data_IF_174335369977
#
_entry.id   IF_174335369977
#
_cell.length_a   1.000
_cell.length_b   1.000
_cell.length_c   1.000
_cell.angle_alpha   90.00
_cell.angle_beta   90.00
_cell.angle_gamma   90.00
#
_symmetry.space_group_name_H-M   'P 1'
#
loop_
_entity.id
_entity.type
_entity.pdbx_description
1 polymer ?
#
# COMPACT_ATOMS: atom_id res chain seq x y z
N UNK A 1 5.32 -35.29 3.49
CA UNK A 1 5.14 -33.88 2.43
C UNK A 1 5.74 -33.03 1.95
N UNK A 2 5.75 -31.95 3.41
CA UNK A 2 6.73 -31.02 3.30
C UNK A 2 8.35 -31.41 3.58
N UNK A 3 9.25 -31.03 3.11
CA UNK A 3 10.81 -30.97 3.26
C UNK A 3 11.11 -29.39 3.12
N UNK A 4 11.06 -28.60 3.13
CA UNK A 4 11.26 -27.55 2.87
C UNK A 4 12.05 -27.12 4.34
N UNK A 5 12.37 -25.94 4.70
CA UNK A 5 13.82 -25.58 5.40
C UNK A 5 13.62 -23.65 5.49
N UNK A 6 13.78 -23.42 7.08
CA UNK A 6 14.06 -21.86 7.13
C UNK A 6 16.04 -22.34 7.14
N UNK A 7 16.31 -21.07 6.23
CA UNK A 7 17.73 -20.50 6.42
C UNK A 7 18.69 -20.46 7.58
N UNK A 8 19.87 -20.65 7.62
CA UNK A 8 20.41 -21.03 9.22
C UNK A 8 20.72 -19.66 9.78
N UNK A 9 20.58 -18.25 9.18
CA UNK A 9 20.13 -16.64 9.42
C UNK A 9 18.78 -17.13 10.43
N UNK A 10 18.21 -17.36 9.36
CA UNK A 10 16.67 -17.24 9.85
C UNK A 10 15.95 -18.60 10.78
N UNK A 11 16.78 -19.53 11.33
CA UNK A 11 15.82 -20.76 11.73
C UNK A 11 15.24 -20.45 13.28
N UNK A 12 15.78 -19.14 14.32
CA UNK A 12 15.21 -19.30 15.25
C UNK A 12 13.99 -18.34 14.76
N UNK A 13 13.17 -17.79 14.00
CA UNK A 13 12.12 -17.11 13.74
C UNK A 13 11.33 -17.80 13.02
N UNK A 14 11.55 -19.12 12.56
CA UNK A 14 10.84 -20.05 12.33
C UNK A 14 10.16 -20.63 13.59
N UNK A 15 9.02 -21.54 13.18
CA UNK A 15 7.78 -21.85 14.30
C UNK A 15 6.62 -22.72 13.68
N UNK A 16 5.15 -23.35 14.24
CA UNK A 16 4.57 -24.22 13.48
C UNK A 16 3.38 -23.39 12.87
N UNK A 17 3.76 -21.66 12.72
CA UNK A 17 2.99 -21.40 11.57
C UNK A 17 4.18 -20.54 10.48
N UNK A 18 5.11 -20.34 10.58
CA UNK A 18 6.01 -19.91 9.61
C UNK A 18 6.96 -21.12 9.52
N UNK A 19 7.00 -22.25 8.85
CA UNK A 19 7.27 -23.21 8.87
C UNK A 19 8.96 -23.31 7.63
N UNK A 20 8.41 -22.17 6.75
CA UNK A 20 10.07 -22.56 5.68
C UNK A 20 10.35 -20.33 5.75
N UNK A 21 11.83 -20.32 4.76
CA UNK A 21 12.06 -19.33 4.91
C UNK A 21 13.28 -19.08 4.10
N UNK A 22 13.35 -18.82 2.72
CA UNK A 22 14.81 -18.53 2.06
C UNK A 22 14.27 -17.30 1.37
N UNK A 23 15.70 -17.26 0.85
CA UNK A 23 15.85 -16.05 0.28
C UNK A 23 16.40 -16.20 -0.91
N UNK A 24 15.80 -15.52 -2.22
CA UNK A 24 16.39 -15.79 -3.93
C UNK A 24 17.36 -14.63 -4.49
N UNK A 25 17.06 -13.23 -3.49
CA UNK A 25 17.84 -12.86 -3.89
C UNK A 25 19.35 -12.65 -4.57
N UNK A 26 19.98 -11.73 -5.32
CA UNK A 26 21.38 -11.49 -5.83
C UNK A 26 22.62 -11.68 -4.46
N UNK A 27 23.11 -12.10 -4.16
CA UNK A 27 24.20 -12.19 -3.01
C UNK A 27 24.09 -11.96 -1.39
N UNK A 28 23.35 -13.42 -1.44
CA UNK A 28 22.87 -13.86 -0.32
C UNK A 28 22.17 -12.93 0.93
N UNK A 29 21.00 -12.55 0.34
CA UNK A 29 19.91 -11.86 1.03
C UNK A 29 19.66 -12.78 1.79
N UNK A 30 18.99 -11.68 3.21
CA UNK A 30 18.03 -12.65 3.98
C UNK A 30 16.57 -12.61 3.84
N UNK A 31 15.81 -13.87 3.91
CA UNK A 31 14.25 -13.74 4.07
C UNK A 31 13.67 -12.80 4.79
N UNK A 32 14.30 -11.98 5.86
CA UNK A 32 13.29 -10.88 6.66
C UNK A 32 13.04 -10.05 5.08
N UNK A 33 11.62 -9.31 5.57
CA UNK A 33 11.08 -8.34 4.85
C UNK A 33 11.67 -7.04 5.15
N UNK A 34 12.36 -6.41 4.10
CA UNK A 34 12.81 -5.13 4.19
C UNK A 34 11.90 -3.68 3.49
N UNK A 35 10.34 -4.43 3.44
CA UNK A 35 9.72 -3.59 2.01
C UNK A 35 8.37 -3.59 2.98
N UNK A 36 7.80 -4.79 3.65
CA UNK A 36 6.51 -4.71 4.41
C UNK A 36 5.46 -5.24 2.99
N UNK A 37 5.71 -5.44 2.36
CA UNK A 37 4.94 -6.14 1.08
C UNK A 37 4.24 -7.69 1.33
N UNK A 38 5.60 -8.39 1.15
CA UNK A 38 5.42 -9.71 1.65
C UNK A 38 5.24 -9.99 3.03
N UNK A 39 5.32 -9.38 3.88
CA UNK A 39 4.46 -9.71 5.10
C UNK A 39 3.04 -9.45 5.03
N UNK A 40 2.73 -7.78 4.49
CA UNK A 40 1.27 -7.75 4.49
C UNK A 40 0.38 -9.32 3.61
N UNK A 41 1.16 -9.08 2.75
CA UNK A 41 0.88 -10.61 1.46
C UNK A 41 0.35 -11.76 2.15
N UNK A 42 1.36 -12.14 2.60
CA UNK A 42 1.07 -14.11 3.68
C UNK A 42 0.36 -13.38 5.04
N UNK A 43 0.14 -12.22 5.85
CA UNK A 43 -0.69 -12.48 6.90
C UNK A 43 -2.04 -11.92 6.44
N UNK A 44 -2.46 -11.30 5.21
CA UNK A 44 -3.81 -11.86 4.27
C UNK A 44 -4.34 -12.81 4.01
N UNK A 45 -3.69 -13.82 3.58
CA UNK A 45 -3.72 -14.97 3.14
C UNK A 45 -3.77 -15.60 4.25
N UNK A 46 -2.88 -15.72 5.41
CA UNK A 46 -3.01 -16.79 6.41
C UNK A 46 -2.37 -16.80 8.13
N UNK A 47 -2.87 -15.56 7.96
CA UNK A 47 -1.97 -14.89 9.20
C UNK A 47 -2.93 -15.51 10.52
N UNK A 48 -2.13 -15.27 11.66
CA UNK A 48 -2.89 -16.13 12.75
C UNK A 48 -3.69 -15.18 13.39
N UNK A 49 -4.90 -15.78 14.43
CA UNK A 49 -5.42 -14.85 15.12
C UNK A 49 -4.74 -14.13 15.93
N UNK A 50 -5.07 -12.55 15.69
CA UNK A 50 -4.62 -11.76 17.03
C UNK A 50 -5.38 -10.94 17.56
N UNK A 51 -5.84 -10.95 19.13
CA UNK A 51 -6.74 -10.27 19.45
C UNK A 51 -6.07 -8.41 19.63
N UNK A 52 -7.49 -7.53 19.77
CA UNK A 52 -6.96 -6.37 19.86
C UNK A 52 -6.75 -5.70 19.06
N UNK A 53 -6.21 -6.05 17.79
CA UNK A 53 -5.43 -5.32 16.67
C UNK A 53 -6.48 -3.90 16.33
N UNK A 54 -5.34 -2.78 16.17
CA UNK A 54 -5.82 -1.95 15.44
C UNK A 54 -4.93 -0.78 14.80
N UNK A 55 -4.92 0.02 14.78
CA UNK A 55 -4.38 1.02 13.48
C UNK A 55 -4.57 2.69 14.46
N UNK A 56 -3.77 2.65 15.52
CA UNK A 56 -4.44 4.11 16.22
C UNK A 56 -5.39 3.86 17.23
N UNK A 57 -6.00 2.89 17.37
CA UNK A 57 -7.46 2.63 17.65
C UNK A 57 -8.54 2.70 16.49
N UNK A 58 -8.34 2.79 15.51
CA UNK A 58 -8.63 2.63 14.07
C UNK A 58 -8.83 0.84 14.03
N UNK A 59 -10.00 0.38 13.54
CA UNK A 59 -10.02 -0.86 13.09
C UNK A 59 -10.07 -1.89 14.26
N UNK A 60 -10.35 -1.51 15.00
CA UNK A 60 -10.00 -2.37 16.26
C UNK A 60 -10.73 -3.61 16.49
N UNK A 61 -10.36 -4.70 16.27
CA UNK A 61 -11.09 -6.13 16.73
C UNK A 61 -9.88 -7.05 16.70
N UNK A 62 -10.07 -8.65 16.26
CA UNK A 62 -9.61 -9.91 15.82
C UNK A 62 -8.93 -10.22 14.03
N UNK A 63 -7.31 -9.21 14.26
CA UNK A 63 -7.23 -9.90 12.82
C UNK A 63 -6.82 -10.92 12.45
N UNK A 64 -7.30 -11.64 11.25
CA UNK A 64 -6.83 -13.24 10.98
C UNK A 64 -6.74 -12.62 9.33
N UNK A 65 -5.78 -14.07 8.87
CA UNK A 65 -5.77 -14.21 7.10
C UNK A 65 -6.70 -15.51 7.48
N UNK A 66 -7.45 -14.83 5.08
CA UNK A 66 -8.23 -16.13 5.53
C UNK A 66 -7.89 -17.66 5.20
N UNK A 67 -7.26 -18.29 5.72
CA UNK A 67 -6.65 -19.35 6.05
C UNK A 67 -5.88 -19.19 7.36
N UNK A 68 -6.46 -19.09 8.81
CA UNK A 68 -5.36 -18.52 10.07
C UNK A 68 -4.69 -19.70 10.43
N UNK A 69 -5.39 -20.87 9.85
CA UNK A 69 -4.77 -22.17 10.33
C UNK A 69 -3.99 -22.95 9.29
N UNK A 70 -3.27 -22.44 8.24
CA UNK A 70 -2.61 -22.93 7.45
C UNK A 70 -1.11 -22.54 7.92
N UNK A 71 -0.25 -23.59 7.21
CA UNK A 71 1.20 -22.93 7.55
C UNK A 71 2.25 -22.08 6.29
N UNK A 72 2.78 -21.47 6.95
CA UNK A 72 3.77 -20.32 5.54
C UNK A 72 4.65 -20.74 5.78
N UNK A 73 5.20 -21.02 4.42
CA UNK A 73 6.32 -20.99 4.01
C UNK A 73 6.58 -19.85 3.15
N UNK A 74 7.50 -18.76 3.08
CA UNK A 74 8.58 -17.58 2.55
C UNK A 74 9.11 -17.86 1.72
N UNK A 75 9.47 -17.27 0.43
CA UNK A 75 10.44 -17.17 -0.75
C UNK A 75 10.42 -15.69 -1.09
N UNK A 76 11.40 -15.38 -0.57
CA UNK A 76 11.71 -13.93 -0.69
C UNK A 76 12.56 -13.54 -1.87
N UNK A 77 12.04 -12.81 -3.21
CA UNK A 77 12.38 -12.99 -4.70
C UNK A 77 12.41 -11.37 -4.65
N UNK A 78 12.27 -10.59 -3.71
CA UNK A 78 12.31 -8.66 -4.15
C UNK A 78 12.98 -8.08 -3.51
N UNK A 79 13.85 -7.23 -3.92
CA UNK A 79 14.70 -6.26 -2.95
C UNK A 79 13.96 -5.13 -3.24
N UNK A 80 14.68 -3.94 -2.28
CA UNK A 80 14.15 -2.25 -2.58
C UNK A 80 14.68 -2.27 -3.70
N UNK A 81 16.23 -2.27 -4.08
CA UNK A 81 17.13 -1.58 -4.49
C UNK A 81 16.71 -2.02 -5.87
N UNK A 82 16.61 -3.11 -6.48
CA UNK A 82 16.48 -4.04 -7.70
C UNK A 82 15.32 -4.94 -7.80
N UNK A 83 14.15 -4.84 -7.38
CA UNK A 83 12.90 -5.35 -7.74
C UNK A 83 12.87 -6.70 -7.76
N UNK A 84 11.97 -7.21 -8.60
CA UNK A 84 11.85 -8.55 -8.44
C UNK A 84 12.25 -9.52 -9.93
N UNK A 85 13.36 -9.90 -10.09
CA UNK A 85 14.16 -10.87 -11.09
C UNK A 85 13.55 -11.68 -11.60
N UNK A 86 13.26 -11.80 -12.62
CA UNK A 86 13.12 -13.15 -13.10
C UNK A 86 13.36 -14.51 -12.74
N UNK A 87 14.72 -14.55 -13.01
CA UNK A 87 15.60 -15.84 -12.53
C UNK A 87 15.18 -16.21 -10.93
N UNK A 88 15.10 -15.08 -10.14
CA UNK A 88 14.83 -15.29 -8.51
C UNK A 88 13.47 -15.87 -8.40
N UNK A 89 12.94 -15.02 -9.17
CA UNK A 89 11.27 -15.33 -9.05
C UNK A 89 11.47 -17.46 -9.58
N UNK A 90 11.65 -17.42 -10.31
CA UNK A 90 11.70 -18.48 -11.15
C UNK A 90 12.15 -19.97 -10.22
N UNK A 91 13.41 -19.87 -9.85
CA UNK A 91 14.52 -20.62 -9.17
C UNK A 91 13.77 -20.62 -7.24
N UNK A 92 12.80 -19.36 -7.07
CA UNK A 92 11.98 -19.98 -6.02
C UNK A 92 10.60 -20.80 -6.16
N UNK A 93 10.34 -20.29 -7.79
CA UNK A 93 8.71 -21.25 -7.67
C UNK A 93 9.19 -22.82 -7.59
N UNK A 94 10.48 -23.04 -8.11
CA UNK A 94 11.48 -24.66 -8.70
C UNK A 94 11.33 -25.38 -7.10
N UNK A 95 11.58 -23.95 -6.14
CA UNK A 95 12.38 -24.34 -4.63
C UNK A 95 11.12 -24.96 -4.01
N UNK A 96 10.30 -23.85 -3.86
CA UNK A 96 8.73 -24.47 -3.69
C UNK A 96 8.28 -25.49 -3.80
N UNK A 97 8.53 -25.98 -5.27
CA UNK A 97 8.00 -26.75 -5.55
C UNK A 97 8.30 -28.45 -4.92
N UNK A 98 9.82 -28.26 -5.14
CA UNK A 98 10.75 -28.81 -4.15
C UNK A 98 10.54 -29.35 -2.75
N UNK A 99 10.50 -28.26 -2.39
CA UNK A 99 9.31 -27.86 -0.87
C UNK A 99 8.39 -28.93 -0.38
N UNK A 100 7.84 -29.11 -1.24
CA UNK A 100 6.13 -29.88 -1.23
C UNK A 100 5.50 -28.63 -0.75
N UNK A 101 4.60 -27.65 -1.22
CA UNK A 101 3.72 -26.58 -1.39
C UNK A 101 2.56 -27.24 -1.49
N UNK A 102 1.65 -26.84 -1.08
CA UNK A 102 0.43 -27.58 -1.77
C UNK A 102 -0.39 -25.91 -2.48
N UNK A 103 0.02 -24.59 -1.96
CA UNK A 103 -0.66 -23.59 -3.00
C UNK A 103 0.80 -22.73 -3.43
N UNK A 104 1.05 -21.76 -4.15
CA UNK A 104 1.78 -21.11 -4.63
C UNK A 104 0.95 -19.81 -4.80
N UNK A 105 1.40 -18.65 -3.57
CA UNK A 105 0.69 -17.39 -3.85
C UNK A 105 1.58 -16.26 -4.16
N UNK A 106 1.41 -15.88 -5.10
CA UNK A 106 2.34 -14.55 -5.92
C UNK A 106 1.61 -13.62 -5.85
N UNK A 107 2.07 -12.73 -5.19
CA UNK A 107 1.62 -10.97 -5.36
C UNK A 107 2.46 -10.11 -6.13
N UNK A 108 2.80 -10.68 -6.84
CA UNK A 108 4.02 -10.13 -8.33
C UNK A 108 3.19 -10.14 -9.61
N UNK A 109 4.03 -9.79 -10.29
CA UNK A 109 3.68 -9.31 -11.48
C UNK A 109 4.14 -8.44 -12.77
N UNK A 110 4.05 -8.03 -13.76
CA UNK A 110 4.17 -7.30 -14.63
C UNK A 110 3.38 -6.98 -15.86
N UNK A 111 3.66 -5.96 -16.95
CA UNK A 111 2.96 -5.85 -18.29
C UNK A 111 2.80 -7.33 -18.94
N UNK A 112 1.71 -7.55 -19.24
CA UNK A 112 1.02 -8.98 -20.39
C UNK A 112 2.24 -9.14 -20.97
N UNK A 113 2.91 -10.24 -21.36
CA UNK A 113 3.39 -10.92 -22.34
C UNK A 113 3.18 -12.30 -22.95
N UNK A 114 3.67 -12.60 -23.99
CA UNK A 114 3.36 -13.97 -24.40
C UNK A 114 4.12 -14.76 -22.77
N UNK A 115 3.32 -16.13 -22.57
CA UNK A 115 3.03 -17.13 -21.50
C UNK A 115 4.63 -17.53 -21.81
N UNK A 116 5.14 -18.23 -22.85
CA UNK A 116 6.44 -18.89 -23.19
C UNK A 116 7.55 -17.90 -22.97
N UNK A 117 7.07 -16.78 -22.59
CA UNK A 117 8.31 -15.28 -22.12
C UNK A 117 8.26 -15.21 -20.84
N UNK A 118 7.36 -15.34 -19.96
CA UNK A 118 6.80 -15.08 -18.59
C UNK A 118 7.40 -16.03 -17.78
N UNK A 119 7.94 -15.56 -16.96
CA UNK A 119 8.84 -16.78 -15.64
C UNK A 119 7.71 -17.25 -14.93
N UNK A 120 6.65 -16.59 -14.45
CA UNK A 120 5.49 -16.64 -13.33
C UNK A 120 4.68 -17.85 -14.52
N UNK A 121 4.32 -17.39 -15.83
CA UNK A 121 3.40 -18.32 -15.93
C UNK A 121 3.66 -19.52 -16.25
N UNK A 122 5.65 -19.65 -16.73
CA UNK A 122 6.50 -20.77 -17.03
C UNK A 122 6.72 -21.96 -15.26
N UNK A 123 6.91 -20.99 -14.38
CA UNK A 123 6.91 -21.82 -13.13
C UNK A 123 5.26 -22.10 -12.78
N UNK A 124 4.50 -21.30 -12.88
CA UNK A 124 3.12 -21.99 -12.66
C UNK A 124 2.65 -22.93 -13.11
N UNK A 125 2.95 -23.21 -14.75
CA UNK A 125 2.48 -24.71 -15.34
C UNK A 125 3.28 -25.44 -14.38
N UNK A 126 4.73 -25.87 -14.51
CA UNK A 126 5.46 -26.61 -13.70
C UNK A 126 4.65 -26.74 -12.23
N UNK A 127 4.08 -25.95 -11.21
CA UNK A 127 3.77 -26.09 -10.13
C UNK A 127 2.20 -27.01 -10.13
N UNK A 128 1.53 -26.75 -11.70
CA UNK A 128 0.32 -27.14 -11.37
C UNK A 128 0.69 -28.60 -12.02
N UNK A 129 1.49 -28.87 -12.95
CA UNK A 129 1.52 -30.32 -13.74
C UNK A 129 1.74 -31.24 -12.27
N UNK A 130 2.59 -30.63 -11.02
CA UNK A 130 2.80 -31.42 -9.94
C UNK A 130 1.85 -31.21 -8.70
N UNK A 131 0.28 -31.03 -9.49
CA UNK A 131 -0.99 -30.59 -8.40
C UNK A 131 -0.79 -29.66 -7.48
N UNK A 132 0.23 -28.12 -7.53
CA UNK A 132 0.03 -27.04 -7.11
C UNK A 132 -0.84 -26.56 -7.85
N UNK A 133 -1.65 -25.82 -6.44
CA UNK A 133 -2.80 -24.48 -7.06
C UNK A 133 -1.81 -23.10 -7.20
N UNK A 134 -1.86 -22.65 -8.29
CA UNK A 134 -1.33 -21.36 -8.20
C UNK A 134 -2.54 -20.37 -8.30
N UNK A 135 -2.11 -19.10 -7.83
CA UNK A 135 -2.67 -18.09 -7.31
C UNK A 135 -1.85 -16.95 -7.45
N UNK A 136 -2.35 -15.90 -8.51
CA UNK A 136 -1.45 -14.76 -8.29
C UNK A 136 -2.68 -13.32 -8.54
N UNK A 137 -1.80 -12.29 -8.35
CA UNK A 137 -2.53 -10.99 -8.32
C UNK A 137 -2.20 -10.50 -10.37
N UNK A 138 -3.71 -9.88 -10.58
CA UNK A 138 -3.52 -8.98 -12.01
C UNK A 138 -3.01 -8.08 -12.12
N UNK A 139 -2.26 -7.82 -11.13
CA UNK A 139 -1.83 -6.38 -11.11
C UNK A 139 -2.32 -4.95 -10.74
N UNK A 140 -1.63 -4.16 -11.13
CA UNK A 140 -2.58 -2.84 -10.15
C UNK A 140 -2.49 -1.57 -11.36
N UNK A 141 -2.55 -1.58 -12.60
CA UNK A 141 -2.41 -1.21 -13.79
C UNK A 141 -4.11 -0.64 -14.70
N UNK A 142 -4.69 -1.46 -13.63
CA UNK A 142 -6.35 -0.52 -14.37
C UNK A 142 -6.32 0.56 -14.00
N UNK A 143 -7.82 1.13 -14.53
CA UNK A 143 -8.77 0.46 -15.45
C UNK A 143 -8.15 0.56 -17.15
N UNK A 144 -6.40 0.77 -17.37
CA UNK A 144 -6.19 0.59 -18.25
C UNK A 144 -6.39 -0.57 -19.70
N UNK A 145 -7.43 -0.46 -20.39
CA UNK A 145 -7.32 -1.94 -21.60
C UNK A 145 -6.13 -2.97 -21.40
N UNK A 146 -5.80 -4.02 -21.79
CA UNK A 146 -5.47 -5.24 -21.64
C UNK A 146 -4.25 -5.25 -20.59
N UNK A 147 -4.88 -4.66 -19.41
CA UNK A 147 -3.33 -4.14 -18.41
C UNK A 147 -3.18 -5.48 -17.30
N UNK A 148 -3.98 -6.32 -17.30
CA UNK A 148 -4.35 -7.83 -16.19
C UNK A 148 -2.73 -8.44 -16.94
N UNK A 149 -2.09 -8.72 -16.09
CA UNK A 149 -0.91 -9.67 -15.83
C UNK A 149 -1.14 -11.09 -15.79
N UNK A 150 -0.48 -12.25 -15.40
CA UNK A 150 -0.99 -13.20 -15.10
C UNK A 150 -1.69 -14.06 -15.80
N UNK A 151 -2.29 -13.60 -17.00
CA UNK A 151 -3.23 -14.13 -17.39
C UNK A 151 -3.40 -15.78 -17.89
N UNK A 152 -2.32 -16.45 -17.58
CA UNK A 152 -2.15 -17.97 -18.07
C UNK A 152 -2.65 -18.63 -17.60
N UNK A 153 -3.91 -19.42 -18.38
CA UNK A 153 -5.20 -20.36 -18.04
C UNK A 153 -5.07 -21.45 -17.22
N UNK A 154 -3.84 -21.59 -16.77
CA UNK A 154 -3.84 -22.23 -15.55
C UNK A 154 -3.20 -21.59 -14.29
N UNK A 155 -3.53 -20.39 -14.28
CA UNK A 155 -3.27 -19.51 -13.05
C UNK A 155 -4.61 -19.31 -12.52
N UNK A 156 -4.87 -19.05 -11.36
CA UNK A 156 -5.91 -18.28 -10.49
C UNK A 156 -5.18 -16.96 -10.57
N UNK A 157 -6.08 -16.04 -11.70
CA UNK A 157 -5.65 -14.60 -11.54
C UNK A 157 -6.65 -13.89 -11.17
N UNK A 158 -6.01 -13.02 -9.85
CA UNK A 158 -7.20 -12.38 -8.71
C UNK A 158 -7.18 -10.77 -8.75
N UNK A 159 -8.00 -10.08 -9.28
CA UNK A 159 -7.88 -8.57 -8.76
C UNK A 159 -8.35 -8.27 -7.75
N UNK A 160 -8.10 -7.27 -7.37
CA UNK A 160 -8.30 -6.70 -5.77
C UNK A 160 -9.62 -5.90 -5.59
N UNK A 161 -10.17 -6.35 -4.68
CA UNK A 161 -11.37 -4.87 -4.43
C UNK A 161 -11.20 -3.84 -2.96
N UNK A 162 -12.14 -3.15 -2.86
CA UNK A 162 -12.30 -2.65 -1.62
C UNK A 162 -13.14 -3.39 -0.81
N UNK A 163 -12.79 -3.41 1.01
CA UNK A 163 -14.12 -3.55 1.50
C UNK A 163 -15.51 -2.58 2.04
N UNK A 164 -15.96 -3.24 2.71
CA UNK A 164 -16.90 -1.98 3.32
C UNK A 164 -16.66 -1.68 4.58
N UNK A 165 -15.31 -1.21 4.78
CA UNK A 165 -14.99 -1.18 5.99
C UNK A 165 -13.91 0.48 5.27
N UNK A 166 -14.50 1.60 5.71
CA UNK A 166 -13.59 3.02 5.72
C UNK A 166 -12.95 3.25 7.15
N UNK A 167 -11.59 4.18 6.81
CA UNK A 167 -11.54 4.87 8.40
C UNK A 167 -11.45 6.57 7.87
N UNK A 168 -12.82 6.83 8.11
CA UNK A 168 -13.45 8.45 7.42
C UNK A 168 -12.57 9.34 8.60
N UNK A 169 -12.19 10.39 7.39
CA UNK A 169 -11.65 11.43 7.95
C UNK A 169 -12.06 13.31 7.03
N UNK A 170 -12.45 14.02 7.15
CA UNK A 170 -13.24 14.38 6.30
C UNK A 170 -12.98 16.20 6.18
N UNK A 171 -12.31 16.76 5.32
CA UNK A 171 -12.12 18.04 4.80
C UNK A 171 -13.15 18.97 5.01
N UNK A 172 -13.32 19.73 5.94
CA UNK A 172 -14.11 21.29 5.44
C UNK A 172 -13.66 22.36 4.96
N UNK A 173 -13.49 23.21 4.18
CA UNK A 173 -13.39 24.09 3.69
C UNK A 173 -14.12 25.34 4.33
N UNK A 174 -13.62 26.66 4.58
CA UNK A 174 -14.06 27.94 5.03
C UNK A 174 -15.80 28.26 4.28
N UNK A 175 -15.53 27.91 3.29
CA UNK A 175 -16.87 27.75 2.24
C UNK A 175 -17.79 27.29 2.54
N UNK A 176 -17.79 26.46 3.59
CA UNK A 176 -18.64 25.31 4.35
C UNK A 176 -18.96 23.78 3.77
N UNK A 177 -17.75 23.34 2.12
CA UNK A 177 -17.86 22.66 1.23
C UNK A 177 -17.12 21.52 2.41
N UNK A 178 -17.65 20.12 2.69
CA UNK A 178 -16.92 19.32 2.85
C UNK A 178 -16.55 18.30 2.10
N UNK A 179 -15.47 17.46 2.33
CA UNK A 179 -15.20 15.90 1.03
C UNK A 179 -14.43 14.89 2.06
N UNK A 180 -15.08 13.87 1.70
CA UNK A 180 -15.07 12.63 2.95
C UNK A 180 -13.63 11.97 2.21
N UNK A 181 -12.79 12.23 3.00
CA UNK A 181 -11.85 10.97 2.81
C UNK A 181 -11.39 9.99 3.53
N UNK A 182 -10.16 9.30 3.70
CA UNK A 182 -9.78 8.26 4.37
C UNK A 182 -8.23 8.54 5.17
N UNK A 183 -8.11 7.82 6.11
CA UNK A 183 -7.08 8.26 7.42
C UNK A 183 -6.74 7.49 8.47
N UNK A 184 -5.98 6.58 8.80
CA UNK A 184 -5.68 5.53 9.77
C UNK A 184 -5.23 6.81 11.38
N UNK A 185 -5.20 8.19 10.79
CA UNK A 185 -4.35 8.77 11.84
C UNK A 185 -5.56 9.30 13.26
N UNK A 186 -5.32 9.46 14.12
CA UNK A 186 -5.95 9.88 15.12
C UNK A 186 -5.62 10.35 16.03
N UNK A 187 -5.91 11.69 16.05
CA UNK A 187 -5.72 13.30 17.45
C UNK A 187 -6.20 12.45 18.89
N UNK A 188 -5.30 12.97 19.71
CA UNK A 188 -5.70 12.91 21.01
C UNK A 188 -7.02 13.27 21.19
N UNK A 189 -7.12 14.70 21.01
CA UNK A 189 -8.26 15.78 21.15
C UNK A 189 -8.44 15.80 19.73
N UNK A 190 -9.97 15.80 19.56
CA UNK A 190 -10.41 16.67 18.60
C UNK A 190 -10.07 18.05 18.35
N UNK A 191 -9.64 18.38 17.42
CA UNK A 191 -9.66 19.67 16.76
C UNK A 191 -10.61 20.13 15.95
N UNK A 192 -11.05 21.08 15.56
CA UNK A 192 -12.36 22.22 14.80
C UNK A 192 -11.37 23.35 14.48
N UNK A 193 -10.67 23.43 14.62
CA UNK A 193 -9.77 24.85 14.53
C UNK A 193 -9.02 24.74 12.53
N UNK A 194 -9.45 26.05 12.14
CA UNK A 194 -9.22 26.26 10.57
C UNK A 194 -8.13 26.51 10.74
N UNK A 195 -7.01 25.94 9.45
CA UNK A 195 -6.08 26.42 8.99
C UNK A 195 -5.27 27.31 7.48
N UNK A 196 -5.13 27.56 7.65
CA UNK A 196 -5.12 28.22 6.06
C UNK A 196 -3.77 26.93 5.35
N UNK A 197 -4.54 27.06 3.73
CA UNK A 197 -4.35 26.19 2.94
C UNK A 197 -2.49 26.58 2.32
N UNK A 198 -2.24 25.55 1.79
CA UNK A 198 -0.49 25.63 1.21
C UNK A 198 -0.75 24.65 0.27
N UNK A 199 -0.72 25.29 -0.92
CA UNK A 199 -0.71 24.56 -2.47
C UNK A 199 0.78 24.49 -2.82
N UNK A 200 1.51 22.88 -2.52
CA UNK A 200 2.80 22.44 -2.33
C UNK A 200 3.12 22.33 -4.36
N UNK A 201 2.32 22.52 -5.43
CA UNK A 201 2.06 22.93 -6.45
C UNK A 201 2.40 24.22 -7.11
N UNK A 202 2.10 25.24 -6.48
CA UNK A 202 1.87 26.61 -6.93
C UNK A 202 3.14 27.08 -6.56
N UNK A 203 3.70 27.71 -7.83
CA UNK A 203 5.13 28.33 -7.73
C UNK A 203 6.15 27.00 -7.48
N UNK A 204 6.28 25.99 -7.83
CA UNK A 204 6.91 25.41 -7.47
C UNK A 204 8.38 25.06 -8.15
N UNK A 205 9.79 25.40 -7.37
CA UNK A 205 10.89 25.36 -8.09
C UNK A 205 11.02 23.96 -9.02
N UNK A 206 10.73 22.91 -8.52
CA UNK A 206 11.25 21.33 -8.75
C UNK A 206 9.56 20.70 -8.92
N UNK A 207 9.01 20.65 -10.36
CA UNK A 207 7.59 20.08 -10.45
C UNK A 207 7.56 18.69 -10.17
N UNK A 208 8.72 18.27 -10.27
CA UNK A 208 8.63 16.71 -9.90
C UNK A 208 8.87 16.19 -8.28
N UNK A 209 9.14 17.14 -7.73
CA UNK A 209 9.26 16.55 -6.05
C UNK A 209 8.52 17.44 -5.00
N UNK A 210 8.41 18.42 -5.51
CA UNK A 210 7.75 19.71 -4.64
C UNK A 210 6.25 19.23 -4.42
N UNK A 211 5.25 19.23 -5.75
CA UNK A 211 3.85 18.94 -5.66
C UNK A 211 3.67 17.49 -5.05
N UNK A 212 5.02 16.60 -5.10
CA UNK A 212 4.27 15.59 -4.03
C UNK A 212 5.05 15.54 -2.55
N UNK A 213 5.19 16.80 -2.45
CA UNK A 213 5.89 16.63 -1.10
C UNK A 213 7.15 15.54 -0.53
N UNK A 214 7.72 15.15 -1.66
CA UNK A 214 9.07 14.26 -1.69
C UNK A 214 10.22 15.08 -0.64
N UNK A 215 10.42 14.21 -0.06
CA UNK A 215 11.48 14.44 1.36
C UNK A 215 12.48 15.69 0.88
N UNK A 216 12.52 16.84 1.70
CA UNK A 216 13.48 17.51 1.53
C UNK A 216 13.18 18.71 0.41
N UNK A 217 11.87 18.63 -0.30
CA UNK A 217 11.39 19.37 -1.45
C UNK A 217 10.67 20.55 -0.85
N UNK A 218 10.28 20.56 0.46
CA UNK A 218 9.27 21.63 0.85
C UNK A 218 9.81 22.75 1.47
N UNK A 219 10.82 23.44 1.20
CA UNK A 219 11.61 24.44 1.71
C UNK A 219 11.53 25.86 1.58
N UNK A 220 9.98 26.12 1.58
CA UNK A 220 9.13 27.58 1.73
C UNK A 220 8.76 27.63 3.32
N UNK A 221 8.96 29.16 3.91
CA UNK A 221 8.82 28.97 5.23
C UNK A 221 7.57 29.32 5.69
N UNK A 222 7.05 29.65 3.98
CA UNK A 222 5.33 29.81 4.35
C UNK A 222 4.46 28.98 4.64
N UNK A 223 5.01 27.47 4.48
CA UNK A 223 4.17 26.46 5.27
C UNK A 223 4.19 26.40 6.56
N UNK A 224 5.02 27.01 6.99
CA UNK A 224 4.94 26.74 8.61
C UNK A 224 3.34 27.37 9.37
N UNK A 225 2.69 26.29 10.38
CA UNK A 225 1.51 26.32 10.70
C UNK A 225 0.18 26.02 9.47
N UNK A 226 0.60 25.76 8.14
CA UNK A 226 -0.34 25.63 7.20
C UNK A 226 -0.74 23.98 7.45
N UNK A 227 -2.15 23.53 6.41
CA UNK A 227 -2.44 22.87 5.87
C UNK A 227 -1.83 22.23 4.48
N UNK A 228 -0.71 21.41 4.05
CA UNK A 228 -0.22 21.56 2.83
C UNK A 228 -1.05 20.58 2.30
N UNK A 229 -1.07 20.71 0.51
CA UNK A 229 -1.97 20.06 -0.31
C UNK A 229 -0.85 19.28 -1.00
N UNK A 230 -0.91 17.90 -1.01
CA UNK A 230 0.57 17.26 -1.77
C UNK A 230 -0.42 16.48 -2.78
N UNK A 231 0.20 16.36 -4.00
CA UNK A 231 -0.33 15.27 -4.72
C UNK A 231 -0.05 13.66 -4.30
N UNK A 232 -0.77 12.42 -4.62
CA UNK A 232 -0.40 11.46 -4.66
C UNK A 232 0.79 10.88 -5.54
N UNK A 233 1.42 9.85 -5.18
CA UNK A 233 2.67 9.28 -6.28
C UNK A 233 4.39 10.10 -6.54
N UNK A 234 4.41 10.71 -7.41
CA UNK A 234 5.61 11.01 -7.36
C UNK A 234 7.12 9.90 -6.87
N UNK A 235 6.77 8.81 -6.57
CA UNK A 235 7.54 7.52 -6.18
C UNK A 235 7.27 7.67 -4.39
N UNK A 236 6.90 8.42 -3.95
CA UNK A 236 7.01 9.09 -2.50
C UNK A 236 5.89 8.04 -1.54
N UNK A 237 5.99 7.49 -0.76
CA UNK A 237 5.24 6.87 0.16
C UNK A 237 4.02 8.16 0.49
N UNK A 238 3.09 7.99 0.66
CA UNK A 238 1.78 8.85 0.98
C UNK A 238 2.56 9.27 2.76
N UNK A 239 3.17 8.12 3.38
CA UNK A 239 3.48 8.55 5.04
C UNK A 239 4.51 9.29 5.19
N UNK A 240 6.05 9.14 4.33
CA UNK A 240 6.54 9.75 3.96
C UNK A 240 6.63 11.51 3.73
N UNK A 241 5.50 11.77 3.06
CA UNK A 241 4.92 12.93 2.32
C UNK A 241 4.68 13.76 4.21
N UNK A 242 3.84 12.69 4.61
CA UNK A 242 3.59 13.27 6.06
C UNK A 242 4.88 14.22 7.02
N UNK A 243 5.62 13.11 6.55
CA UNK A 243 6.85 13.25 7.64
C UNK A 243 7.63 14.97 7.07
N UNK A 244 7.39 14.77 6.00
CA UNK A 244 8.12 16.19 4.83
C UNK A 244 7.44 17.47 5.31
N UNK A 245 6.11 17.09 5.11
CA UNK A 245 4.93 18.59 5.58
C UNK A 245 5.39 18.89 7.20
N UNK A 246 5.42 17.82 8.05
CA UNK A 246 5.73 17.74 9.97
C UNK A 246 6.92 18.62 9.90
N UNK A 247 7.78 18.17 9.01
CA UNK A 247 9.73 18.64 9.27
C UNK A 247 9.28 20.71 8.83
N UNK A 248 8.45 20.29 7.90
CA UNK A 248 8.73 21.73 7.31
C UNK A 248 7.88 22.43 7.98
N UNK A 249 7.17 22.37 9.26
CA UNK A 249 6.32 22.95 10.07
C UNK A 249 4.95 23.04 9.72
N UNK A 250 4.29 22.54 8.87
CA UNK A 250 2.90 22.28 8.34
C UNK A 250 2.37 21.53 9.73
N UNK A 251 0.96 21.98 9.90
CA UNK A 251 0.27 21.36 11.15
C UNK A 251 -1.10 20.20 10.20
N UNK A 252 -0.89 20.03 9.18
CA UNK A 252 -1.77 19.09 8.24
C UNK A 252 -1.65 19.15 6.62
N UNK A 253 -1.76 17.64 6.52
CA UNK A 253 -1.45 17.58 5.01
C UNK A 253 -3.16 16.98 4.17
N UNK A 254 -3.34 17.37 3.27
CA UNK A 254 -3.76 16.73 2.50
C UNK A 254 -3.88 16.27 1.15
N UNK A 255 -3.78 14.60 0.65
CA UNK A 255 -3.44 14.21 -0.09
C UNK A 255 -4.10 13.93 -1.18
N UNK A 256 -4.06 14.64 -2.65
CA UNK A 256 -5.07 14.41 -3.66
C UNK A 256 -4.41 13.70 -4.55
N UNK A 257 -5.26 12.57 -4.55
CA UNK A 257 -5.00 11.41 -5.45
C UNK A 257 -5.21 11.41 -6.67
N UNK A 258 -4.39 11.11 -8.01
CA UNK A 258 -4.35 10.76 -8.99
C UNK A 258 -5.77 10.61 -9.70
N UNK A 259 -5.78 10.86 -10.74
CA UNK A 259 -7.59 10.62 -11.29
C UNK A 259 -7.14 8.60 -12.25
N UNK A 260 -5.98 8.47 -12.46
CA UNK A 260 -5.59 7.41 -12.38
C UNK A 260 -6.07 6.24 -11.71
N UNK A 261 -6.15 6.64 -10.15
CA UNK A 261 -6.90 5.66 -9.24
C UNK A 261 -8.26 5.74 -8.57
N UNK A 262 -9.07 7.15 -9.36
CA UNK A 262 -10.62 7.04 -9.90
C UNK A 262 -10.62 7.36 -8.44
N UNK A 263 -11.74 6.64 -7.56
CA UNK A 263 -12.14 7.25 -6.43
C UNK A 263 -11.78 6.80 -5.31
N UNK A 264 -10.51 5.88 -4.74
CA UNK A 264 -9.91 4.97 -4.36
C UNK A 264 -9.17 6.23 -3.55
N UNK A 265 -9.35 5.94 -2.16
CA UNK A 265 -8.33 6.55 -1.16
C UNK A 265 -7.52 5.67 -0.06
N UNK A 266 -6.72 6.42 0.55
CA UNK A 266 -5.82 5.62 1.40
C UNK A 266 -5.63 5.75 2.63
N UNK A 267 -6.28 4.56 3.46
CA UNK A 267 -6.20 5.43 5.13
C UNK A 267 -4.69 4.93 5.97
N UNK A 268 -3.86 6.01 5.19
CA UNK A 268 -2.33 5.82 5.97
C UNK A 268 -2.22 6.01 7.19
N UNK A 269 -1.58 5.47 7.92
CA UNK A 269 -1.21 5.71 9.54
C UNK A 269 -0.26 7.14 9.29
N UNK A 270 -0.51 8.34 9.33
CA UNK A 270 0.88 9.80 9.27
C UNK A 270 0.75 9.98 10.35
N UNK A 271 1.66 10.73 10.02
CA UNK A 271 2.76 11.00 11.87
C UNK A 271 2.10 12.97 12.10
N UNK A 272 1.26 13.04 11.41
CA UNK A 272 0.14 14.24 12.03
C UNK A 272 -0.95 14.19 11.19
N UNK A 273 -1.37 15.27 11.56
CA UNK A 273 -3.00 14.80 10.96
C UNK A 273 -3.08 15.36 9.57
N UNK A 274 -3.75 14.27 8.78
CA UNK A 274 -3.83 14.10 7.14
C UNK A 274 -4.94 13.26 6.82
N UNK A 275 -5.11 13.80 5.67
CA UNK A 275 -6.28 12.69 4.75
C UNK A 275 -6.33 12.40 3.40
N UNK A 276 -6.72 11.42 2.73
CA UNK A 276 -6.38 11.27 1.33
C UNK A 276 -7.98 11.41 0.53
N UNK A 277 -7.75 12.12 -0.04
CA UNK A 277 -9.48 12.43 -1.18
C UNK A 277 -9.15 12.07 -2.13
N UNK A 278 -9.66 11.76 -3.34
CA UNK A 278 -10.46 11.21 -4.60
C UNK A 278 -9.74 12.68 -5.67
N UNK A 279 -9.41 12.84 -6.74
CA UNK A 279 -8.98 13.18 -7.70
C UNK A 279 -9.90 14.38 -7.83
N UNK A 280 -11.08 13.95 -8.00
CA UNK A 280 -12.17 14.69 -8.28
C UNK A 280 -12.55 16.14 -6.86
N UNK A 281 -12.45 15.36 -6.10
CA UNK A 281 -12.26 16.35 -4.58
C UNK A 281 -10.95 17.45 -4.51
N UNK A 282 -10.24 16.76 -4.57
CA UNK A 282 -9.10 17.31 -4.34
C UNK A 282 -9.09 18.74 -5.91
N UNK A 283 -9.44 18.25 -6.78
CA UNK A 283 -9.73 19.58 -8.39
C UNK A 283 -10.53 20.66 -7.34
N UNK A 284 -11.53 20.31 -6.29
CA UNK A 284 -12.51 20.73 -6.17
C UNK A 284 -11.99 21.80 -4.96
N UNK A 285 -11.00 21.13 -3.74
CA UNK A 285 -10.18 21.71 -3.36
C UNK A 285 -8.84 22.92 -3.86
N UNK A 286 -8.41 22.27 -4.88
CA UNK A 286 -7.59 23.30 -5.93
C UNK A 286 -8.47 24.58 -5.95
N UNK A 287 -9.73 24.44 -6.58
CA UNK A 287 -10.76 25.62 -7.37
C UNK A 287 -10.76 27.00 -6.21
N UNK A 288 -10.80 25.96 -5.17
CA UNK A 288 -11.51 26.60 -3.87
C UNK A 288 -9.89 27.72 -3.37
N UNK A 289 -8.97 26.85 -2.91
CA UNK A 289 -7.40 27.64 -2.58
C UNK A 289 -6.99 28.44 -3.69
N UNK A 290 -7.62 28.44 -4.67
CA UNK A 290 -7.02 29.64 -6.02
C UNK A 290 -8.84 30.63 -5.96
N UNK A 291 -9.45 30.51 -5.35
CA UNK A 291 -10.39 31.29 -5.34
C UNK A 291 -10.86 32.59 -4.50
N UNK A 292 -9.96 32.32 -3.39
CA UNK A 292 -9.75 33.36 -2.61
C UNK A 292 -8.64 33.73 -1.75
N UNK A 293 -7.95 34.87 -0.83
CA UNK A 293 -6.74 35.20 -0.67
C UNK A 293 -6.70 34.67 0.86
N UNK A 294 -7.21 34.05 1.23
CA UNK A 294 -7.20 33.02 2.65
C UNK A 294 -8.18 31.96 2.33
N UNK A 295 -7.93 31.02 1.82
CA UNK A 295 -8.06 29.46 2.28
C UNK A 295 -7.78 29.01 2.93
N UNK A 296 -9.08 28.39 3.66
CA UNK A 296 -9.00 27.71 5.29
C UNK A 296 -9.27 26.30 5.08
N UNK A 297 -9.15 25.45 6.12
CA UNK A 297 -9.38 24.07 6.15
C UNK A 297 -9.25 24.00 6.80
N UNK A 298 -10.47 22.84 8.22
CA UNK A 298 -9.88 21.89 8.96
C UNK A 298 -10.48 20.23 8.85
N UNK A 299 -9.29 19.49 9.52
CA UNK A 299 -9.62 17.59 9.04
C UNK A 299 -10.01 17.23 10.25
N UNK A 300 -11.15 16.82 10.18
CA UNK A 300 -11.64 15.79 11.30
C UNK A 300 -11.87 14.76 10.71
N UNK A 301 -11.97 13.52 12.20
CA UNK A 301 -11.53 11.88 12.08
C UNK A 301 -12.66 11.76 12.42
N UNK A 302 -13.24 10.61 11.80
CA UNK A 302 -14.51 10.05 12.53
C UNK A 302 -14.20 8.53 12.97
N UNK A 303 -12.96 8.31 12.32
CA UNK A 303 -12.50 6.69 12.21
C UNK A 303 -13.27 5.54 11.74
N UNK A 304 -12.94 4.53 11.89
CA UNK A 304 -13.61 3.27 11.08
C UNK A 304 -15.30 3.29 11.19
N UNK A 305 -15.79 2.98 10.28
CA UNK A 305 -17.39 2.76 9.67
C UNK A 305 -17.38 1.74 9.08
N UNK A 306 -18.48 0.60 9.50
CA UNK A 306 -18.56 -0.28 8.75
C UNK A 306 -19.81 -0.89 7.93
N UNK A 307 -20.34 -0.92 7.02
CA UNK A 307 -21.67 -1.22 6.03
C UNK A 307 -22.19 -0.27 5.79
N UNK A 308 -21.32 1.08 5.06
CA UNK A 308 -21.59 2.16 4.55
C UNK A 308 -22.82 1.47 3.48
N UNK A 309 -24.35 2.06 3.36
CA UNK A 309 -24.60 1.31 2.16
C UNK A 309 -24.79 3.18 1.38
N UNK A 310 -23.74 3.21 0.43
CA UNK A 310 -24.11 4.42 -0.43
C UNK A 310 -24.09 3.47 -1.98
#
# INVERSE_FOLDING_TARGET
>A
KWKGVCESNFTNKCNNKLIGARSYQLGNGSPIDDDGHGTHTASTAAGAFVNGANVYGNANGTAAGVAPFAHIAIYKVCSLDGGCSDSDTLAAIDAAIDDGVDILSLSLGASPIPFYEDSIALGAYSATERGIFVSCATGNSGPIIASAGNAAPWILTVGASTLDRKIVATVKLGNREEFEGESAYRPKIPNSTFFTLFDASENATDVFETPYCAPGSLTDPAIKGKIVLCLSGGGVPNVDKGQTVKDAGGVGMIIINSPRYGVTKSADAHVLPAVDVSAADGTKILAYTNSTTNPVATITFQGTIIGDKN
#
